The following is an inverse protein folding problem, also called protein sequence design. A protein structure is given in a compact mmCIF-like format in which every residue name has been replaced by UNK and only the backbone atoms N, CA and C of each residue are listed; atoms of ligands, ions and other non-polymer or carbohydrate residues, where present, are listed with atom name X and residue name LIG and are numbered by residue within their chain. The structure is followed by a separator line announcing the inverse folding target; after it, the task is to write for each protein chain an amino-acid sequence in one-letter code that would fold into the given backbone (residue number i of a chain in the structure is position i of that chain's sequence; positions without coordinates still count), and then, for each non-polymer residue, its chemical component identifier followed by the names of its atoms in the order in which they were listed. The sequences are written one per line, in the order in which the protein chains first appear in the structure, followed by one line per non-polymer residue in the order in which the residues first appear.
data_IF_738646010634
#
_entry.id   IF_738646010634
#
_cell.length_a   1.000
_cell.length_b   1.000
_cell.length_c   1.000
_cell.angle_alpha   90.00
_cell.angle_beta   90.00
_cell.angle_gamma   90.00
#
_symmetry.space_group_name_H-M   'P 1'
#
loop_
_entity.id
_entity.type
_entity.pdbx_description
1 polymer ?
#
# COMPACT_ATOMS: atom_id res chain seq x y z
N UNK A 1 10.63 -19.96 1.92
CA UNK A 1 10.74 -19.07 0.94
C UNK A 1 11.06 -19.60 -0.17
N UNK A 2 10.53 -19.37 -0.95
CA UNK A 2 10.14 -20.32 -2.67
C UNK A 2 11.47 -20.17 -3.03
N UNK A 3 12.00 -20.95 -3.49
CA UNK A 3 13.76 -21.21 -4.19
C UNK A 3 13.32 -20.69 -6.25
N UNK A 4 12.28 -19.71 -6.60
CA UNK A 4 12.07 -19.66 -7.51
C UNK A 4 13.20 -18.53 -7.71
N UNK A 5 13.95 -18.49 -8.53
CA UNK A 5 15.13 -17.81 -8.85
C UNK A 5 14.39 -15.99 -9.75
N UNK A 6 13.35 -16.20 -10.26
CA UNK A 6 12.94 -15.25 -10.59
C UNK A 6 11.77 -14.12 -9.71
N UNK A 7 11.68 -14.86 -8.42
CA UNK A 7 10.83 -14.47 -7.38
C UNK A 7 11.36 -13.09 -6.24
N UNK A 8 10.87 -11.94 -6.69
CA UNK A 8 11.22 -11.01 -5.14
C UNK A 8 10.62 -11.61 -4.28
N UNK A 9 11.23 -11.44 -2.48
CA UNK A 9 10.01 -11.23 -1.37
C UNK A 9 10.38 -9.76 -0.73
N UNK A 10 8.89 -9.71 -0.45
CA UNK A 10 8.70 -8.83 -0.17
C UNK A 10 8.39 -7.86 1.20
N UNK A 11 8.45 -7.37 2.56
CA UNK A 11 8.20 -7.76 4.04
C UNK A 11 7.38 -6.37 3.68
N UNK A 12 6.07 -6.42 4.48
CA UNK A 12 5.73 -5.11 4.87
C UNK A 12 6.06 -4.92 6.60
N UNK A 13 6.67 -3.96 6.78
CA UNK A 13 6.85 -3.09 8.41
C UNK A 13 5.73 -2.44 8.82
N UNK A 14 4.53 -2.82 9.80
CA UNK A 14 3.54 -1.65 9.71
C UNK A 14 4.17 -1.19 11.24
N UNK A 15 4.73 -0.31 11.89
CA UNK A 15 4.64 0.15 13.33
C UNK A 15 3.13 0.71 13.18
N UNK A 16 2.63 0.26 14.51
CA UNK A 16 0.88 0.58 15.11
C UNK A 16 1.54 0.78 16.56
N UNK A 17 1.10 2.13 17.40
CA UNK A 17 1.40 2.54 18.25
C UNK A 17 -0.14 2.62 18.97
N UNK A 18 -0.43 1.52 19.49
CA UNK A 18 -1.42 1.56 20.19
C UNK A 18 -2.44 3.20 20.89
N UNK A 19 -1.16 4.18 21.82
CA UNK A 19 -1.89 4.99 22.04
C UNK A 19 -2.20 6.23 21.17
N UNK A 20 -1.78 6.26 20.24
CA UNK A 20 -1.64 7.74 18.98
C UNK A 20 -2.18 6.93 18.17
N UNK A 21 -2.82 5.69 17.09
CA UNK A 21 -3.20 5.03 16.27
C UNK A 21 -4.54 5.55 16.14
N UNK A 22 -5.24 6.12 15.42
CA UNK A 22 -6.41 6.56 14.73
C UNK A 22 -7.16 5.16 14.42
N UNK A 23 -6.73 4.03 13.76
CA UNK A 23 -6.82 3.66 12.95
C UNK A 23 -7.34 2.12 13.30
N UNK A 24 -8.53 1.76 13.11
CA UNK A 24 -9.53 0.73 13.92
C UNK A 24 -8.49 -0.72 12.99
N UNK A 25 -8.12 -1.48 14.43
CA UNK A 25 -7.74 -2.79 14.08
C UNK A 25 -8.07 -3.47 14.96
N UNK A 26 -7.81 -5.05 15.27
CA UNK A 26 -8.39 -6.02 16.19
C UNK A 26 -6.75 -6.87 16.12
N UNK A 27 -6.70 -7.64 17.32
CA UNK A 27 -5.49 -8.47 17.14
C UNK A 27 -6.24 -9.84 18.00
N UNK A 28 -6.46 -10.70 16.74
CA UNK A 28 -7.26 -11.84 17.14
C UNK A 28 -6.65 -12.67 17.84
N UNK A 29 -5.83 -12.30 18.50
CA UNK A 29 -5.28 -13.70 20.17
C UNK A 29 -6.16 -14.69 20.48
N UNK A 30 -5.85 -15.66 19.96
CA UNK A 30 -6.37 -17.14 20.54
C UNK A 30 -8.13 -16.96 19.48
N UNK A 31 -8.38 -16.31 19.06
CA UNK A 31 -9.66 -16.50 17.57
C UNK A 31 -9.25 -16.92 16.29
N UNK A 32 -8.21 -16.37 16.09
CA UNK A 32 -7.66 -16.93 14.91
C UNK A 32 -7.66 -18.73 14.57
N UNK A 33 -7.78 -18.92 13.40
CA UNK A 33 -7.88 -20.46 13.24
C UNK A 33 -6.28 -21.22 13.42
N UNK A 34 -5.28 -20.40 13.44
CA UNK A 34 -3.95 -20.60 13.32
C UNK A 34 -3.19 -19.75 14.60
N UNK A 35 -4.18 -19.53 15.46
CA UNK A 35 -3.39 -18.91 16.68
C UNK A 35 -2.44 -19.50 17.49
N UNK A 36 -1.96 -20.54 17.55
CA UNK A 36 -0.99 -21.61 18.30
C UNK A 36 0.12 -21.20 17.56
N UNK A 37 0.46 -20.74 16.44
CA UNK A 37 1.49 -20.81 15.16
C UNK A 37 1.67 -19.09 14.80
N UNK A 38 0.68 -18.35 14.95
CA UNK A 38 1.17 -16.68 14.68
C UNK A 38 -0.37 -16.12 14.86
N UNK A 39 0.32 -14.36 15.02
CA UNK A 39 -0.67 -13.86 16.05
C UNK A 39 -1.04 -12.72 14.52
N UNK A 40 -2.19 -12.32 14.54
CA UNK A 40 -2.87 -12.22 13.45
C UNK A 40 -3.60 -11.08 13.79
N UNK A 41 -3.31 -9.45 13.09
CA UNK A 41 -4.09 -8.42 13.76
C UNK A 41 -4.67 -8.14 11.86
N UNK A 42 -6.34 -7.83 12.41
CA UNK A 42 -7.05 -7.27 10.67
C UNK A 42 -7.21 -6.06 11.31
N UNK A 43 -6.94 -5.44 10.53
CA UNK A 43 -7.80 -4.07 9.90
C UNK A 43 -8.85 -3.93 9.64
N UNK A 44 -9.72 -2.53 9.75
CA UNK A 44 -10.82 -2.64 8.72
C UNK A 44 -10.67 -2.27 7.25
N UNK A 45 -11.96 -2.42 6.60
CA UNK A 45 -11.87 -2.16 5.43
C UNK A 45 -11.47 -0.84 4.86
N UNK A 46 -11.11 -0.37 4.05
CA UNK A 46 -10.71 0.76 3.09
C UNK A 46 -9.33 1.36 4.21
N UNK A 47 -8.39 1.12 5.04
CA UNK A 47 -7.45 1.37 5.82
C UNK A 47 -6.16 1.44 4.88
N UNK A 48 -6.05 3.13 4.83
CA UNK A 48 -4.45 3.62 3.97
C UNK A 48 -3.35 3.14 4.82
N UNK A 49 -2.57 2.93 4.08
CA UNK A 49 -1.56 3.21 4.84
C UNK A 49 -0.28 3.41 3.71
N UNK A 50 0.86 4.56 4.24
CA UNK A 50 1.50 5.48 3.47
C UNK A 50 2.95 4.70 3.30
N UNK A 51 3.43 4.50 2.66
CA UNK A 51 4.46 3.90 1.98
C UNK A 51 6.14 5.26 2.45
N UNK A 52 6.68 4.75 3.47
CA UNK A 52 7.71 5.56 4.23
C UNK A 52 8.89 5.34 3.67
N UNK A 53 9.05 4.24 3.49
CA UNK A 53 10.71 4.01 3.39
C UNK A 53 10.36 2.09 2.02
N UNK A 54 11.37 2.41 1.04
CA UNK A 54 11.59 0.78 0.52
C UNK A 54 13.14 0.42 0.87
N UNK A 55 13.57 -0.68 1.29
CA UNK A 55 14.89 -0.84 1.85
C UNK A 55 15.42 -2.38 1.03
N UNK A 56 16.14 -2.44 0.76
CA UNK A 56 16.61 -4.04 0.20
C UNK A 56 17.06 -4.67 1.51
N UNK A 57 16.70 -5.72 1.86
CA UNK A 57 17.04 -6.19 2.94
C UNK A 57 18.54 -7.34 2.72
N UNK A 58 18.14 -8.29 1.62
CA UNK A 58 18.78 -9.18 1.17
C UNK A 58 18.72 -9.21 -0.54
N UNK A 59 18.97 -10.25 -1.21
CA UNK A 59 19.07 -10.39 -2.31
C UNK A 59 17.97 -11.25 -2.79
N UNK A 60 17.15 -10.53 -3.67
CA UNK A 60 15.47 -10.43 -3.80
C UNK A 60 14.72 -10.15 -2.55
N UNK A 61 15.13 -9.54 -1.54
CA UNK A 61 14.23 -9.25 -0.55
C UNK A 61 14.25 -7.97 0.22
N UNK A 62 13.05 -7.31 -0.04
CA UNK A 62 12.80 -6.12 0.09
C UNK A 62 11.88 -5.47 1.79
N UNK A 63 12.37 -4.72 1.66
CA UNK A 63 11.28 -4.32 3.11
C UNK A 63 10.69 -2.84 2.62
N UNK A 64 9.45 -3.49 2.93
CA UNK A 64 8.51 -1.97 2.99
C UNK A 64 7.90 -1.24 3.90
N UNK A 65 8.28 -0.21 4.35
CA UNK A 65 7.99 0.61 5.76
C UNK A 65 6.80 1.26 5.38
N UNK A 66 5.60 0.92 6.13
CA UNK A 66 4.14 1.35 5.98
C UNK A 66 3.95 2.14 7.26
N UNK A 67 3.31 3.33 7.25
CA UNK A 67 2.77 4.09 8.40
C UNK A 67 1.06 4.03 8.20
N UNK A 68 0.50 3.88 9.18
CA UNK A 68 -0.74 3.89 8.84
C UNK A 68 -1.64 6.05 8.80
N UNK A 69 -2.25 5.87 7.88
CA UNK A 69 -2.74 7.18 7.87
C UNK A 69 -4.07 7.07 8.52
N UNK A 70 -4.14 8.42 9.24
CA UNK A 70 -5.13 8.69 10.63
C UNK A 70 -6.60 8.92 9.53
N UNK A 71 -7.42 8.57 10.21
CA UNK A 71 -8.51 9.86 10.01
C UNK A 71 -8.51 11.40 9.37
N UNK A 72 -7.93 11.81 10.24
CA UNK A 72 -7.32 12.99 10.17
C UNK A 72 -6.45 13.66 9.40
N UNK A 73 -6.27 12.97 8.30
CA UNK A 73 -4.85 13.25 7.31
C UNK A 73 -6.05 14.21 6.53
N UNK A 74 -6.51 15.59 6.60
CA UNK A 74 -7.30 16.18 5.31
C UNK A 74 -6.35 16.21 4.04
N UNK A 75 -5.33 16.09 4.14
CA UNK A 75 -4.58 16.21 2.61
C UNK A 75 -4.85 14.97 2.14
N UNK A 76 -5.11 14.00 3.15
CA UNK A 76 -5.35 12.33 2.22
C UNK A 76 -6.33 12.42 1.53
N UNK A 77 -7.30 12.93 2.43
CA UNK A 77 -8.94 12.76 2.25
C UNK A 77 -9.04 13.65 0.81
N UNK A 78 -8.30 14.96 0.72
CA UNK A 78 -8.48 15.67 -0.74
C UNK A 78 -7.73 14.94 -2.00
N UNK A 79 -6.48 14.10 -1.70
CA UNK A 79 -5.92 13.26 -2.41
C UNK A 79 -6.68 12.40 -3.09
N UNK A 80 -7.37 11.56 -2.44
CA UNK A 80 -8.46 10.42 -2.49
C UNK A 80 -9.91 10.73 -3.56
N UNK A 81 -10.29 12.31 -2.68
CA UNK A 81 -11.37 12.56 -3.11
C UNK A 81 -10.75 13.62 -4.96
N UNK A 82 -10.00 13.75 -5.23
CA UNK A 82 -9.51 14.40 -5.82
C UNK A 82 -8.91 12.67 -7.36
N UNK A 83 -8.52 12.22 -6.59
CA UNK A 83 -8.23 10.67 -7.42
C UNK A 83 -9.63 9.86 -8.08
N UNK A 84 -10.34 10.32 -7.15
CA UNK A 84 -11.88 9.42 -7.42
C UNK A 84 -12.55 10.59 -8.44
N UNK A 85 -12.21 11.58 -8.56
CA UNK A 85 -12.96 12.43 -9.87
C UNK A 85 -12.31 12.79 -10.49
N UNK A 86 -10.70 12.49 -10.84
CA UNK A 86 -10.33 12.34 -11.93
C UNK A 86 -10.03 11.04 -12.00
N UNK A 87 -10.42 10.03 -11.70
CA UNK A 87 -10.26 8.73 -12.41
C UNK A 87 -11.33 7.78 -12.74
N UNK A 88 -12.94 8.36 -12.44
CA UNK A 88 -13.91 7.78 -12.58
C UNK A 88 -14.28 7.48 -14.17
N UNK A 89 -14.45 6.08 -14.52
CA UNK A 89 -14.77 5.31 -15.38
C UNK A 89 -13.49 4.62 -16.15
N UNK A 90 -12.24 5.36 -15.16
CA UNK A 90 -10.97 4.17 -16.05
C UNK A 90 -10.62 3.13 -15.57
N UNK A 91 -9.83 1.74 -16.30
CA UNK A 91 -8.93 1.03 -15.70
C UNK A 91 -8.09 1.60 -15.18
N UNK A 92 -7.68 0.42 -13.72
CA UNK A 92 -6.76 1.09 -12.75
C UNK A 92 -5.30 1.34 -12.90
N UNK A 93 -4.68 0.89 -14.07
CA UNK A 93 -3.40 1.37 -14.73
C UNK A 93 -3.34 2.36 -15.58
N UNK A 94 -4.91 3.16 -16.17
CA UNK A 94 -4.87 4.42 -16.80
C UNK A 94 -4.92 5.49 -15.88
N UNK A 95 -5.49 4.99 -14.62
CA UNK A 95 -6.32 5.80 -13.61
C UNK A 95 -4.79 6.16 -13.09
N UNK A 96 -3.67 5.30 -12.52
CA UNK A 96 -2.25 5.94 -12.60
C UNK A 96 -1.23 6.71 -13.37
N UNK A 97 -1.61 6.54 -14.19
CA UNK A 97 -0.69 6.83 -15.98
C UNK A 97 -1.52 8.44 -15.62
N UNK A 98 -2.24 8.46 -15.55
CA UNK A 98 -3.29 9.88 -15.61
C UNK A 98 -2.87 11.09 -14.58
N UNK A 99 -2.97 10.01 -13.30
CA UNK A 99 -2.42 10.79 -11.81
C UNK A 99 -0.85 11.41 -12.33
N UNK A 100 0.03 10.24 -12.55
CA UNK A 100 1.44 10.84 -13.20
C UNK A 100 1.49 11.85 -13.67
N UNK A 101 0.78 11.86 -14.93
CA UNK A 101 0.73 13.04 -15.67
C UNK A 101 0.09 14.72 -14.79
N UNK A 102 -1.06 14.59 -14.08
CA UNK A 102 -1.26 15.29 -13.66
C UNK A 102 -0.33 16.12 -12.47
N UNK A 103 0.28 15.11 -11.92
CA UNK A 103 1.96 15.84 -10.53
C UNK A 103 2.84 15.62 -11.70
N UNK A 104 3.14 15.99 -12.85
CA UNK A 104 4.22 16.19 -13.77
C UNK A 104 5.26 15.04 -13.90
N UNK A 105 4.91 13.85 -13.35
CA UNK A 105 5.95 12.77 -13.48
C UNK A 105 6.13 11.87 -15.00
N UNK A 106 5.90 12.55 -16.16
CA UNK A 106 5.77 12.31 -17.01
C UNK A 106 6.35 11.24 -17.70
N UNK A 107 7.32 10.54 -17.42
CA UNK A 107 8.25 9.69 -17.77
C UNK A 107 7.67 8.06 -17.48
N UNK A 108 7.18 8.67 -15.85
CA UNK A 108 6.30 7.32 -15.23
C UNK A 108 5.26 7.34 -15.68
N UNK A 109 4.29 7.91 -16.47
CA UNK A 109 3.36 8.10 -17.03
C UNK A 109 3.34 7.36 -18.31
N UNK A 110 4.38 7.57 -19.22
CA UNK A 110 4.54 7.47 -20.51
C UNK A 110 5.30 5.47 -20.00
N UNK A 111 5.40 5.42 -19.04
CA UNK A 111 5.91 3.91 -18.84
C UNK A 111 4.86 3.13 -19.22
N UNK A 112 3.83 3.59 -17.90
CA UNK A 112 2.63 2.92 -17.66
C UNK A 112 2.08 2.37 -19.03
N UNK A 113 1.83 3.59 -19.61
CA UNK A 113 1.20 4.21 -21.00
C UNK A 113 1.71 3.01 -22.08
N UNK A 114 3.51 2.65 -22.10
CA UNK A 114 3.67 1.50 -22.95
C UNK A 114 3.30 0.27 -22.65
N UNK A 115 3.14 -0.22 -21.24
CA UNK A 115 2.99 -1.34 -20.62
C UNK A 115 1.84 -1.65 -20.75
N UNK A 116 0.65 -0.52 -20.43
CA UNK A 116 -1.01 -1.17 -20.84
C UNK A 116 -1.03 -1.21 -22.68
N UNK A 117 -0.81 -0.56 -23.64
CA UNK A 117 -0.76 -0.82 -24.52
C UNK A 117 -0.05 -1.43 -25.81
N UNK A 118 0.97 -2.25 -24.89
CA UNK A 118 1.97 -3.16 -25.37
C UNK A 118 1.19 -4.54 -25.58
#
# INVERSE_FOLDING_TARGET
LCNDPGMIAIIFKIDIDPITSTMSYIALNNLSFFSNTEGEVLFSMNTIFRIEKLEKRQDRLYQVNLTAVGKKDEEIKNILEYMDEVTLGLSGWYKLAKLLVDVKQYDGAENIYKFCFS
#
